data_IF_767132316110
#
_entry.id   IF_767132316110
#
_cell.length_a   1.000
_cell.length_b   1.000
_cell.length_c   1.000
_cell.angle_alpha   90.00
_cell.angle_beta   90.00
_cell.angle_gamma   90.00
#
_symmetry.space_group_name_H-M   'P 1'
#
loop_
_entity.id
_entity.type
_entity.pdbx_description
1 polymer ?
#
# COMPACT_ATOMS: atom_id res chain seq x y z
N UNK A 1 -14.72 -2.71 26.89
CA UNK A 1 -15.57 -1.52 25.78
C UNK A 1 -14.44 -1.68 24.84
N UNK A 2 -15.14 -1.95 23.57
CA UNK A 2 -14.34 -2.40 22.13
C UNK A 2 -14.39 -0.71 21.89
N UNK A 3 -13.14 -0.35 21.65
CA UNK A 3 -12.77 1.13 20.80
C UNK A 3 -13.12 1.02 19.31
N UNK A 4 -13.84 1.38 18.92
CA UNK A 4 -14.17 1.75 17.71
C UNK A 4 -13.24 2.65 17.02
N UNK A 5 -12.09 2.64 16.12
CA UNK A 5 -11.18 3.50 15.26
C UNK A 5 -10.96 2.76 13.97
N UNK A 6 -11.24 3.60 13.14
CA UNK A 6 -11.11 4.55 12.45
C UNK A 6 -12.30 5.01 11.60
N UNK A 7 -12.04 6.02 10.79
CA UNK A 7 -13.42 6.56 10.10
C UNK A 7 -12.62 6.98 8.61
N UNK A 8 -13.64 6.43 7.57
CA UNK A 8 -13.19 6.95 6.44
C UNK A 8 -13.21 8.65 6.27
N UNK A 9 -11.99 9.09 5.89
CA UNK A 9 -11.20 10.27 5.83
C UNK A 9 -11.78 10.55 4.11
N UNK A 10 -13.11 11.74 4.33
CA UNK A 10 -13.61 12.60 3.06
C UNK A 10 -12.65 13.67 3.22
N UNK A 11 -11.72 13.57 2.09
CA UNK A 11 -11.21 14.87 0.93
C UNK A 11 -11.78 15.10 -0.22
N UNK A 12 -13.05 15.58 -0.36
CA UNK A 12 -13.40 15.55 -2.17
C UNK A 12 -14.76 14.61 -2.10
N UNK A 13 -15.18 14.22 -3.58
CA UNK A 13 -16.17 13.47 -4.02
C UNK A 13 -15.71 11.88 -3.71
N UNK A 14 -14.21 11.52 -3.31
CA UNK A 14 -13.25 10.43 -3.42
C UNK A 14 -13.70 9.64 -2.29
N UNK A 15 -13.82 8.42 -1.94
CA UNK A 15 -13.44 7.58 -0.76
C UNK A 15 -12.17 7.39 -1.01
N UNK A 16 -11.33 7.37 0.59
CA UNK A 16 -10.31 7.06 1.21
C UNK A 16 -10.24 5.88 1.66
N UNK A 17 -9.16 4.34 1.09
CA UNK A 17 -9.48 3.51 2.01
C UNK A 17 -8.04 3.41 2.53
N UNK A 18 -7.86 2.94 3.40
CA UNK A 18 -6.39 2.24 3.77
C UNK A 18 -5.65 0.85 3.60
N UNK A 19 -6.45 0.40 2.55
CA UNK A 19 -6.66 -0.63 1.40
C UNK A 19 -7.50 -0.65 0.34
N UNK A 20 -7.13 -0.48 -0.81
CA UNK A 20 -8.00 -0.47 -1.76
C UNK A 20 -7.56 -1.76 -2.92
N UNK A 21 -8.46 -2.49 -3.17
CA UNK A 21 -8.67 -3.83 -3.67
C UNK A 21 -7.36 -3.71 -5.11
N UNK A 22 -6.92 -4.54 -4.91
CA UNK A 22 -5.91 -4.35 -6.69
C UNK A 22 -6.84 -4.87 -7.72
N UNK A 23 -7.58 -5.39 -7.91
CA UNK A 23 -8.44 -5.89 -9.19
C UNK A 23 -9.27 -4.43 -9.60
N UNK A 24 -10.09 -4.00 -8.49
CA UNK A 24 -10.55 -3.29 -8.88
C UNK A 24 -10.03 -1.75 -9.18
N UNK A 25 -9.27 -1.72 -8.72
CA UNK A 25 -8.10 0.14 -9.11
C UNK A 25 -7.72 -0.39 -10.31
N UNK A 26 -7.49 -1.15 -11.16
CA UNK A 26 -6.62 -2.16 -12.46
C UNK A 26 -8.13 -1.37 -13.40
N UNK A 27 -9.35 -1.62 -13.13
CA UNK A 27 -10.31 -1.13 -13.69
C UNK A 27 -10.73 0.10 -13.44
N UNK A 28 -10.78 1.14 -12.55
CA UNK A 28 -10.95 2.40 -12.27
C UNK A 28 -12.06 2.51 -11.59
N UNK A 29 -11.92 1.77 -10.58
CA UNK A 29 -13.19 1.44 -9.29
C UNK A 29 -11.93 1.29 -7.85
N UNK A 30 -12.35 2.50 -7.28
CA UNK A 30 -12.08 2.41 -5.75
C UNK A 30 -13.02 2.07 -4.94
N UNK A 31 -12.56 0.69 -4.40
CA UNK A 31 -13.55 -0.52 -3.14
C UNK A 31 -12.21 -1.08 -2.05
N UNK A 32 -12.82 -0.60 -1.21
CA UNK A 32 -12.04 -0.94 0.02
C UNK A 32 -11.78 -2.46 -0.19
N UNK A 33 -10.50 -2.81 0.38
CA UNK A 33 -10.23 -4.34 0.83
C UNK A 33 -10.63 -4.89 1.76
N UNK A 34 -11.22 -6.05 1.95
CA UNK A 34 -11.11 -7.26 3.18
C UNK A 34 -10.40 -8.05 3.51
N UNK A 35 -9.89 -8.62 2.18
CA UNK A 35 -8.98 -9.99 2.05
C UNK A 35 -7.77 -9.56 1.43
N UNK A 36 -6.88 -10.39 2.26
CA UNK A 36 -5.38 -10.47 1.71
C UNK A 36 -4.83 -12.11 1.33
N UNK A 37 -4.17 -12.10 0.14
CA UNK A 37 -4.05 -13.60 -0.33
C UNK A 37 -2.55 -13.22 0.24
N UNK A 38 -2.37 -14.23 1.21
CA UNK A 38 -0.25 -14.05 1.37
C UNK A 38 0.13 -14.60 -0.02
N UNK A 39 0.04 -15.93 -0.62
CA UNK A 39 0.81 -16.63 -1.67
C UNK A 39 0.62 -15.42 -3.34
N UNK A 40 0.10 -14.39 -3.50
CA UNK A 40 -0.27 -13.56 -4.12
C UNK A 40 0.30 -12.28 -4.01
N UNK A 41 0.74 -12.20 -2.40
CA UNK A 41 0.76 -10.54 -2.28
C UNK A 41 -0.25 -9.58 -2.26
N UNK A 42 -1.83 -9.81 -2.79
CA UNK A 42 -2.41 -8.87 -2.89
C UNK A 42 -3.65 -8.68 -1.97
N UNK A 43 -4.42 -7.80 -1.99
CA UNK A 43 -5.52 -7.32 -1.19
C UNK A 43 -6.83 -6.94 -2.11
N UNK A 44 -7.99 -7.76 -1.99
CA UNK A 44 -9.45 -7.98 -2.32
C UNK A 44 -10.37 -7.18 -1.92
N UNK A 45 -11.53 -6.55 -2.38
CA UNK A 45 -12.57 -6.87 -1.72
C UNK A 45 -13.52 -7.79 -1.79
N UNK A 46 -14.79 -7.75 -1.28
CA UNK A 46 -15.20 -9.45 -0.73
C UNK A 46 -15.69 -10.10 -2.34
N UNK A 47 -16.06 -9.50 -3.35
CA UNK A 47 -16.58 -9.79 -4.61
C UNK A 47 -15.08 -10.63 -5.46
N UNK A 48 -13.91 -10.16 -5.49
CA UNK A 48 -12.78 -10.08 -6.41
C UNK A 48 -11.99 -11.47 -5.23
N UNK A 49 -12.11 -11.23 -3.63
CA UNK A 49 -11.66 -12.46 -3.38
C UNK A 49 -12.52 -13.66 -3.39
N UNK A 50 -14.23 -13.93 -3.78
CA UNK A 50 -14.70 -14.87 -4.51
C UNK A 50 -14.30 -15.58 -5.34
N UNK A 51 -13.80 -14.54 -6.54
CA UNK A 51 -13.46 -15.12 -7.56
C UNK A 51 -11.82 -16.01 -7.70
N UNK A 52 -11.15 -14.81 -6.83
CA UNK A 52 -9.88 -15.61 -6.56
C UNK A 52 -9.52 -16.77 -5.62
N UNK A 53 -10.61 -17.27 -5.16
CA UNK A 53 -10.37 -18.31 -4.00
C UNK A 53 -11.32 -19.19 -4.61
N UNK A 54 -12.52 -19.18 -5.69
CA UNK A 54 -12.69 -20.20 -6.87
C UNK A 54 -11.34 -20.47 -7.74
N UNK A 55 -10.60 -19.74 -8.04
CA UNK A 55 -9.49 -19.66 -9.26
C UNK A 55 -8.27 -20.47 -8.42
N UNK A 56 -7.94 -20.04 -7.25
CA UNK A 56 -6.91 -20.45 -6.24
C UNK A 56 -7.11 -21.08 -5.32
N UNK A 57 -7.70 -22.43 -5.05
CA UNK A 57 -8.39 -22.73 -4.43
C UNK A 57 -7.14 -23.34 -3.09
N UNK A 58 -6.00 -22.98 -3.53
CA UNK A 58 -4.66 -23.32 -2.33
C UNK A 58 -4.11 -22.29 -1.83
N UNK A 59 -4.59 -21.41 -2.33
CA UNK A 59 -3.92 -19.73 -1.39
C UNK A 59 -4.34 -19.56 -0.18
N UNK A 60 -3.91 -19.00 0.36
CA UNK A 60 -4.29 -18.52 1.65
C UNK A 60 -4.32 -17.08 1.96
N UNK A 61 -6.03 -16.73 2.30
CA UNK A 61 -6.25 -15.34 2.41
C UNK A 61 -6.80 -15.54 3.61
N UNK A 62 -6.42 -14.16 3.96
CA UNK A 62 -7.16 -13.47 5.73
C UNK A 62 -7.95 -12.30 5.23
N UNK A 63 -8.49 -12.45 6.27
CA UNK A 63 -9.68 -11.40 6.51
C UNK A 63 -8.99 -10.21 6.69
N UNK A 64 -9.68 -9.08 6.99
CA UNK A 64 -9.72 -7.93 7.91
C UNK A 64 -9.47 -8.05 9.00
N UNK A 65 -10.08 -9.13 10.34
CA UNK A 65 -9.66 -9.00 11.51
C UNK A 65 -8.02 -9.69 11.85
N UNK A 66 -7.40 -9.78 11.04
CA UNK A 66 -6.23 -10.11 10.42
C UNK A 66 -4.97 -9.27 9.89
N UNK A 67 -6.00 -8.12 9.46
CA UNK A 67 -4.78 -6.88 9.19
C UNK A 67 -3.61 -6.09 9.60
N UNK A 68 -3.18 -6.78 10.36
CA UNK A 68 -1.79 -6.59 11.21
C UNK A 68 -1.02 -7.93 10.59
N UNK A 69 -1.13 -8.40 9.63
CA UNK A 69 -0.54 -9.55 8.92
C UNK A 69 -0.55 -9.48 7.40
N UNK A 70 -1.33 -8.11 7.30
CA UNK A 70 -1.16 -8.31 5.87
C UNK A 70 -0.07 -7.42 5.82
N UNK A 71 0.84 -7.75 4.61
CA UNK A 71 2.18 -6.72 4.51
C UNK A 71 1.39 -5.17 4.30
N UNK A 72 1.58 -4.63 5.75
CA UNK A 72 1.82 -3.39 5.89
C UNK A 72 2.10 -2.93 4.59
N UNK A 73 1.83 -2.70 3.25
CA UNK A 73 2.42 -2.29 2.47
C UNK A 73 2.71 -0.73 2.63
N UNK A 74 4.28 -0.54 2.92
CA UNK A 74 5.00 0.37 2.37
C UNK A 74 4.43 0.60 1.56
N UNK A 75 4.20 1.91 1.35
CA UNK A 75 3.44 2.56 0.78
C UNK A 75 3.61 2.61 -0.50
N UNK A 76 3.32 1.48 -1.60
CA UNK A 76 4.10 2.13 -2.75
C UNK A 76 4.34 3.67 -2.70
N UNK A 77 5.03 4.07 -2.18
CA UNK A 77 5.22 5.37 -2.20
C UNK A 77 4.93 6.24 -4.08
N UNK A 78 4.59 7.38 -4.42
CA UNK A 78 4.40 7.57 -5.44
C UNK A 78 5.60 6.97 -6.07
N UNK A 79 6.08 6.42 -7.91
CA UNK A 79 7.11 6.36 -8.01
C UNK A 79 7.99 7.61 -7.88
N UNK A 80 7.27 9.00 -8.25
CA UNK A 80 8.48 10.35 -7.49
C UNK A 80 8.77 10.31 -6.33
N UNK A 81 8.36 9.91 -5.29
CA UNK A 81 8.66 9.25 -3.93
C UNK A 81 9.97 8.59 -3.82
N UNK A 82 10.46 7.73 -4.78
CA UNK A 82 11.05 6.46 -4.41
C UNK A 82 12.69 6.62 -5.11
N UNK A 83 13.50 6.72 -4.54
CA UNK A 83 15.22 7.07 -4.44
C UNK A 83 15.32 6.00 -5.63
N UNK A 84 15.74 6.37 -6.71
CA UNK A 84 15.90 5.85 -8.35
C UNK A 84 17.33 4.83 -7.24
N UNK A 85 18.15 4.89 -6.95
CA UNK A 85 19.14 4.39 -6.48
C UNK A 85 18.78 3.09 -5.58
N UNK A 86 17.91 3.52 -4.53
CA UNK A 86 16.96 2.61 -3.37
C UNK A 86 15.94 2.32 -3.36
N UNK A 87 15.47 1.45 -4.58
CA UNK A 87 13.74 1.32 -4.96
C UNK A 87 13.47 1.14 -3.54
N UNK A 88 13.82 0.63 -2.33
CA UNK A 88 13.78 0.23 -1.28
C UNK A 88 13.29 1.53 0.04
N UNK A 89 13.60 2.63 -0.73
CA UNK A 89 13.93 3.60 0.22
C UNK A 89 13.11 4.92 -0.32
N UNK A 90 12.26 5.92 0.26
CA UNK A 90 11.60 7.00 0.20
C UNK A 90 12.50 7.68 0.01
N UNK A 91 12.70 8.99 -0.87
CA UNK A 91 13.07 10.04 -0.68
C UNK A 91 12.45 11.05 0.36
N UNK A 92 13.40 11.37 1.51
CA UNK A 92 12.81 12.33 2.42
C UNK A 92 13.44 13.40 3.07
N UNK A 93 14.61 13.50 2.25
CA UNK A 93 15.74 14.87 3.01
C UNK A 93 15.68 15.90 1.56
N UNK A 94 15.65 17.13 1.49
CA UNK A 94 16.21 17.90 0.61
C UNK A 94 17.84 18.28 1.01
N UNK A 95 18.45 18.39 0.03
CA UNK A 95 19.62 18.60 0.69
C UNK A 95 19.80 20.07 -0.81
N UNK A 96 20.45 20.91 0.15
CA UNK A 96 20.82 22.03 -0.59
C UNK A 96 22.14 22.50 -1.69
N UNK A 97 23.46 21.80 -1.30
CA UNK A 97 24.08 21.93 -2.11
C UNK A 97 23.84 21.14 -3.08
N UNK A 98 23.06 20.07 -3.52
CA UNK A 98 22.93 19.27 -4.97
C UNK A 98 21.31 19.93 -5.17
N UNK A 99 20.58 20.76 -4.17
CA UNK A 99 19.05 20.74 -4.73
C UNK A 99 18.38 20.51 -5.49
N UNK A 100 18.51 18.52 -4.82
CA UNK A 100 18.07 17.72 -5.11
C UNK A 100 16.90 16.73 -3.64
N UNK A 101 16.35 16.41 -3.87
CA UNK A 101 15.35 15.61 -2.79
C UNK A 101 15.72 13.95 -2.86
N UNK A 102 16.64 13.46 -1.84
CA UNK A 102 17.46 12.48 -1.63
C UNK A 102 16.81 11.43 -0.53
N UNK A 103 17.37 9.97 -0.49
CA UNK A 103 16.97 9.52 0.44
C UNK A 103 18.02 9.71 1.71
N UNK A 104 17.91 9.29 2.58
CA UNK A 104 19.05 9.15 3.62
C UNK A 104 20.08 8.41 3.72
N UNK A 105 20.51 7.74 2.72
CA UNK A 105 21.44 6.85 2.17
C UNK A 105 22.42 7.74 1.12
N UNK A 106 21.58 7.93 0.45
CA UNK A 106 22.20 9.08 -0.63
C UNK A 106 22.62 10.65 0.02
N UNK A 107 22.32 10.74 0.66
CA UNK A 107 22.72 11.76 1.40
C UNK A 107 23.79 11.69 2.23
N UNK A 108 24.26 10.70 2.75
CA UNK A 108 25.17 10.42 3.58
C UNK A 108 26.09 10.01 3.05
N UNK A 109 26.13 9.47 1.51
CA UNK A 109 27.05 9.01 1.04
C UNK A 109 27.64 10.15 -0.17
N UNK A 110 26.51 10.84 -0.54
CA UNK A 110 27.06 13.00 -1.28
C UNK A 110 27.57 13.55 -0.20
N UNK A 111 27.08 13.40 0.95
CA UNK A 111 28.13 14.30 1.52
C UNK A 111 28.77 13.73 3.07
N UNK A 112 30.22 13.30 2.41
CA UNK A 112 31.00 13.05 3.54
C UNK A 112 31.94 14.22 4.20
#
# INVERSE_FOLDING_TARGET
>A
MASNFETSIHRGSDLFFDFSCNTCKGNDRNTEAEFYCRDCSKVYCGKCSEYHNFLYQKHVTLDKKNISKWPVSDATFDVREQCQVHKDRKLETFCEDHSELMCAVCHVYSHK
#
